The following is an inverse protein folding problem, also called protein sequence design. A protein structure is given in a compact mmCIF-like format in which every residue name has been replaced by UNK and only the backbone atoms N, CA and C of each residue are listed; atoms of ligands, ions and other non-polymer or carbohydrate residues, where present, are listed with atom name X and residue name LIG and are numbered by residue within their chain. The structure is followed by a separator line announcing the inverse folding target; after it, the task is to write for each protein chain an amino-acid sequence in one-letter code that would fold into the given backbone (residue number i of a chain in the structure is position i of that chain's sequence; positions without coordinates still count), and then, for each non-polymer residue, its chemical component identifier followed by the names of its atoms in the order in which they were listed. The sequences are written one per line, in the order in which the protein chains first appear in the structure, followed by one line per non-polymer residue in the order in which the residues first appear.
data_IF_667651371572
#
_entry.id   IF_667651371572
#
_cell.length_a   1.000
_cell.length_b   1.000
_cell.length_c   1.000
_cell.angle_alpha   90.00
_cell.angle_beta   90.00
_cell.angle_gamma   90.00
#
_symmetry.space_group_name_H-M   'P 1'
#
loop_
_entity.id
_entity.type
_entity.pdbx_description
1 polymer ?
#
# COMPACT_ATOMS: atom_id res chain seq x y z
N UNK A 1 0.58 14.37 -16.63
CA UNK A 1 1.59 13.49 -15.67
C UNK A 1 0.42 13.85 -14.68
N UNK A 2 -0.89 13.22 -13.86
CA UNK A 2 -0.23 11.35 -13.24
C UNK A 2 -0.23 11.00 -12.05
N UNK A 3 0.81 11.19 -11.47
CA UNK A 3 0.37 10.59 -9.79
C UNK A 3 1.14 11.25 -9.02
N UNK A 4 0.81 11.19 -7.80
CA UNK A 4 2.19 11.30 -6.76
C UNK A 4 1.85 10.77 -5.48
N UNK A 5 2.81 9.95 -5.10
CA UNK A 5 3.18 9.02 -3.80
C UNK A 5 3.64 9.75 -2.71
N UNK A 6 3.46 10.46 -1.60
CA UNK A 6 4.05 11.11 -0.63
C UNK A 6 4.22 9.51 0.47
N UNK A 7 5.97 9.55 0.62
CA UNK A 7 6.42 8.51 1.56
C UNK A 7 6.67 9.97 2.82
N UNK A 8 5.95 9.57 4.25
CA UNK A 8 5.75 10.14 5.16
C UNK A 8 6.16 9.29 6.50
N UNK A 9 7.39 9.67 7.13
CA UNK A 9 7.36 8.81 8.53
C UNK A 9 6.97 9.61 9.69
N UNK A 10 5.75 8.62 9.92
CA UNK A 10 5.64 8.95 11.36
C UNK A 10 6.34 9.40 12.26
N UNK A 11 5.82 10.42 13.82
CA UNK A 11 6.68 10.53 14.80
C UNK A 11 6.91 9.10 15.83
N UNK A 12 7.77 9.09 16.11
CA UNK A 12 8.01 7.61 17.34
C UNK A 12 7.33 7.95 18.37
N UNK A 13 7.29 8.83 18.82
CA UNK A 13 5.75 8.94 19.88
C UNK A 13 4.99 9.88 19.24
N UNK A 14 3.64 9.69 19.65
CA UNK A 14 2.12 10.48 18.64
C UNK A 14 1.84 11.04 20.12
N UNK A 15 1.83 12.69 19.42
CA UNK A 15 1.77 14.00 20.24
C UNK A 15 0.97 15.01 20.00
N UNK A 16 0.72 16.22 20.51
CA UNK A 16 -0.51 17.04 19.98
C UNK A 16 1.01 18.12 19.01
N UNK A 17 0.70 18.47 17.94
CA UNK A 17 1.42 18.86 17.18
C UNK A 17 2.57 18.36 16.23
N UNK A 18 2.58 16.84 17.00
CA UNK A 18 3.90 15.93 15.75
C UNK A 18 3.06 15.60 14.58
N UNK A 19 3.48 16.02 13.67
CA UNK A 19 2.86 15.74 12.12
C UNK A 19 3.88 15.06 11.35
N UNK A 20 3.48 13.65 10.77
CA UNK A 20 4.37 13.38 9.95
C UNK A 20 5.50 13.95 8.87
N UNK A 21 6.94 13.48 8.92
CA UNK A 21 7.52 13.95 7.73
C UNK A 21 7.43 13.60 6.65
N UNK A 22 7.58 14.04 5.44
CA UNK A 22 7.48 13.42 3.85
C UNK A 22 9.05 13.39 3.48
N UNK A 23 9.31 12.44 3.57
CA UNK A 23 10.90 11.62 3.48
C UNK A 23 10.98 11.64 1.66
N UNK A 24 9.73 11.53 1.18
CA UNK A 24 10.35 11.42 -0.14
C UNK A 24 8.73 11.74 -1.18
N UNK A 25 8.83 12.48 -2.01
CA UNK A 25 7.88 12.40 -2.79
C UNK A 25 8.20 11.86 -4.76
N UNK A 26 7.46 11.12 -4.90
CA UNK A 26 7.93 10.60 -6.07
C UNK A 26 6.45 11.01 -7.29
N UNK A 27 7.00 11.51 -8.37
CA UNK A 27 5.79 11.93 -9.23
C UNK A 27 6.05 11.15 -10.41
N UNK A 28 4.75 10.56 -10.92
CA UNK A 28 4.84 9.51 -12.10
C UNK A 28 3.94 9.51 -12.93
N UNK A 29 3.83 8.75 -14.02
CA UNK A 29 2.44 8.55 -15.08
C UNK A 29 1.45 7.30 -14.53
N UNK A 30 0.50 7.20 -14.90
CA UNK A 30 -0.37 6.30 -14.81
C UNK A 30 -0.18 5.17 -15.12
N UNK A 31 0.67 4.85 -16.09
CA UNK A 31 1.54 4.16 -17.08
C UNK A 31 2.25 3.20 -15.58
N UNK A 32 3.01 4.22 -14.92
CA UNK A 32 4.23 3.66 -14.57
C UNK A 32 3.33 3.20 -12.76
N UNK A 33 2.62 4.22 -12.20
CA UNK A 33 1.69 4.04 -10.91
C UNK A 33 1.59 2.16 -11.27
N UNK A 34 0.56 2.36 -12.31
CA UNK A 34 -0.07 0.52 -12.49
C UNK A 34 1.09 -0.94 -12.01
N UNK A 35 2.26 -0.45 -13.34
CA UNK A 35 3.30 -1.17 -13.00
C UNK A 35 3.94 -1.16 -11.34
N UNK A 36 4.19 -0.42 -11.04
CA UNK A 36 4.84 -0.51 -9.41
C UNK A 36 3.42 -0.91 -8.97
N UNK A 37 2.35 -0.84 -8.79
CA UNK A 37 1.38 -1.48 -8.28
C UNK A 37 1.82 -3.21 -8.17
N UNK A 38 2.02 -3.33 -9.24
CA UNK A 38 1.94 -4.98 -9.23
C UNK A 38 3.10 -5.55 -9.47
N UNK A 39 4.63 -4.48 -9.23
CA UNK A 39 5.80 -4.76 -8.58
C UNK A 39 5.45 -4.98 -6.73
N UNK A 40 4.96 -4.09 -6.31
CA UNK A 40 4.72 -4.11 -4.81
C UNK A 40 4.03 -5.30 -4.64
N UNK A 41 2.95 -5.49 -5.45
CA UNK A 41 1.35 -6.33 -4.43
C UNK A 41 2.61 -7.92 -5.07
N UNK A 42 3.31 -8.10 -5.85
CA UNK A 42 4.23 -9.38 -6.04
C UNK A 42 5.38 -9.59 -4.96
N UNK A 43 5.97 -8.63 -4.66
CA UNK A 43 6.83 -8.32 -3.35
C UNK A 43 6.52 -8.76 -1.91
N UNK A 44 4.60 -8.38 -2.15
CA UNK A 44 3.59 -8.31 -0.32
C UNK A 44 4.20 -10.18 -0.43
N UNK A 45 3.45 -10.11 -1.38
CA UNK A 45 2.93 -12.08 -1.49
C UNK A 45 4.53 -12.86 -1.31
N UNK A 46 5.74 -12.33 -1.84
CA UNK A 46 6.30 -13.39 -1.83
C UNK A 46 6.84 -13.40 0.13
N UNK A 47 6.85 -11.94 0.42
CA UNK A 47 7.37 -11.90 1.87
C UNK A 47 6.21 -12.84 2.72
N UNK A 48 5.23 -12.71 2.76
CA UNK A 48 3.90 -13.10 2.91
C UNK A 48 3.99 -14.80 3.19
N UNK A 49 4.10 -15.27 2.12
CA UNK A 49 4.79 -16.66 1.83
C UNK A 49 5.72 -17.34 2.60
N UNK A 50 6.59 -16.39 2.52
CA UNK A 50 8.80 -16.97 2.77
C UNK A 50 8.26 -16.68 4.61
N UNK A 51 7.67 -15.95 5.28
CA UNK A 51 7.18 -15.63 6.65
C UNK A 51 6.26 -16.69 7.04
N UNK A 52 5.33 -17.23 6.55
CA UNK A 52 3.86 -17.93 6.51
C UNK A 52 3.21 -16.90 7.40
N UNK A 53 2.90 -15.57 7.15
CA UNK A 53 2.07 -14.98 7.55
C UNK A 53 1.24 -13.97 7.09
N UNK A 54 -0.01 -13.21 6.76
CA UNK A 54 -0.34 -12.73 6.31
C UNK A 54 -0.81 -11.36 7.35
N UNK A 55 -0.66 -10.13 6.45
CA UNK A 55 -0.80 -8.72 6.84
C UNK A 55 -2.19 -8.11 6.59
N UNK A 56 -3.12 -8.31 7.73
CA UNK A 56 -4.04 -8.26 7.57
C UNK A 56 -4.38 -6.36 7.77
N UNK A 57 -5.51 -5.74 6.58
CA UNK A 57 -5.53 -4.31 6.95
C UNK A 57 -7.18 -4.14 8.19
N UNK A 58 -7.18 -3.81 9.26
CA UNK A 58 -8.33 -3.05 9.61
C UNK A 58 -9.37 -2.95 8.84
N UNK A 59 -10.54 -3.15 8.95
CA UNK A 59 -11.48 -2.84 7.84
C UNK A 59 -11.60 -0.82 8.40
N UNK A 60 -11.41 -0.23 9.29
CA UNK A 60 -11.40 1.28 9.44
C UNK A 60 -10.82 1.59 8.79
N UNK A 61 -9.40 0.85 8.25
CA UNK A 61 -8.31 1.91 7.61
C UNK A 61 -9.10 1.63 6.18
N UNK A 62 -9.26 0.67 5.67
CA UNK A 62 -10.17 0.53 3.64
C UNK A 62 -11.09 1.53 3.77
N UNK A 63 -11.82 1.89 5.03
CA UNK A 63 -13.02 2.67 4.82
C UNK A 63 -12.83 3.81 4.56
N UNK A 64 -11.83 4.22 5.65
CA UNK A 64 -11.04 5.63 5.48
C UNK A 64 -10.65 6.13 4.27
N UNK A 65 -10.12 4.88 3.30
CA UNK A 65 -9.58 5.09 2.31
C UNK A 65 -10.57 4.78 0.61
N UNK A 66 -11.97 4.96 1.42
CA UNK A 66 -13.03 4.66 0.38
C UNK A 66 -12.93 3.27 -0.53
N UNK A 67 -12.05 2.34 0.23
CA UNK A 67 -11.85 1.22 -0.50
C UNK A 67 -13.38 -0.45 0.18
N UNK A 68 -14.05 -0.76 -0.33
CA UNK A 68 -14.90 -2.22 -0.12
C UNK A 68 -14.00 -3.38 0.62
N UNK A 69 -14.62 -3.97 1.18
CA UNK A 69 -13.68 -5.26 1.80
C UNK A 69 -13.27 -6.36 0.84
N UNK A 70 -14.45 -6.72 -0.20
CA UNK A 70 -14.77 -7.42 -1.06
C UNK A 70 -13.79 -6.97 -2.06
N UNK A 71 -13.77 -5.60 -2.44
CA UNK A 71 -13.06 -5.49 -3.25
C UNK A 71 -11.34 -5.71 -3.78
N UNK A 72 -11.05 -5.28 -2.04
CA UNK A 72 -9.45 -4.98 -1.06
C UNK A 72 -9.13 -6.93 -1.42
N UNK A 73 -10.21 -7.57 -0.84
CA UNK A 73 -10.05 -9.13 -0.88
C UNK A 73 -9.82 -9.87 -2.01
N UNK A 74 -10.75 -9.66 -3.30
CA UNK A 74 -10.55 -9.99 -4.59
C UNK A 74 -9.75 -9.52 -5.69
N UNK A 75 -8.97 -7.96 -5.31
CA UNK A 75 -7.47 -7.47 -5.94
C UNK A 75 -6.35 -8.67 -5.11
N UNK A 76 -6.63 -9.41 -4.05
CA UNK A 76 -5.35 -10.28 -3.51
C UNK A 76 -5.86 -11.56 -3.86
N UNK A 77 -6.97 -12.13 -4.13
CA UNK A 77 -7.52 -13.52 -4.46
C UNK A 77 -7.19 -13.73 -5.58
N UNK A 78 -7.72 -12.68 -6.94
CA UNK A 78 -7.43 -12.89 -8.27
C UNK A 78 -6.18 -12.73 -8.59
N UNK A 79 -4.80 -12.03 -8.01
CA UNK A 79 -3.60 -11.89 -8.73
C UNK A 79 -2.86 -13.28 -8.52
N UNK A 80 -3.26 -14.40 -9.16
CA UNK A 80 -2.13 -15.27 -9.65
C UNK A 80 -1.39 -14.22 -10.06
N UNK A 81 -0.02 -13.63 -9.81
CA UNK A 81 1.57 -13.54 -10.21
C UNK A 81 2.13 -15.21 -10.01
N UNK A 82 2.11 -15.36 -11.67
CA UNK A 82 3.44 -15.89 -11.49
C UNK A 82 4.69 -15.98 -11.42
N UNK A 83 5.37 -17.01 -10.63
CA UNK A 83 6.41 -15.98 -9.78
C UNK A 83 7.15 -16.69 -10.80
#
# INVERSE_FOLDING_TARGET
YGAVINFAKSPPEPGPGKVPETVARVRMSYEHLKTITFVLARHVKKIERENSVSYPIPPKVLSGLGIAKEDWDGFWESTNFQI
#
